data_IF_205258507232
#
_entry.id   IF_205258507232
#
_cell.length_a   1.000
_cell.length_b   1.000
_cell.length_c   1.000
_cell.angle_alpha   90.00
_cell.angle_beta   90.00
_cell.angle_gamma   90.00
#
_symmetry.space_group_name_H-M   'P 1'
#
loop_
_entity.id
_entity.type
_entity.pdbx_description
1 polymer ?
#
# COMPACT_ATOMS: atom_id res chain seq x y z
N UNK A 1 65.38 40.93 -21.99
CA UNK A 1 64.53 40.04 -21.34
C UNK A 1 64.10 38.71 -21.97
N UNK A 2 64.34 37.61 -21.64
CA UNK A 2 65.14 36.26 -21.81
C UNK A 2 63.43 35.86 -22.40
N UNK A 3 63.55 34.94 -23.40
CA UNK A 3 62.45 34.17 -23.97
C UNK A 3 62.13 33.39 -22.45
N UNK A 4 63.09 32.62 -21.46
CA UNK A 4 62.82 31.75 -20.32
C UNK A 4 61.75 32.33 -19.70
N UNK A 5 61.06 33.59 -19.54
CA UNK A 5 60.16 34.33 -18.61
C UNK A 5 58.79 34.17 -19.29
N UNK A 6 58.89 33.93 -20.91
CA UNK A 6 57.46 34.14 -21.22
C UNK A 6 56.78 32.84 -21.52
N UNK A 7 57.52 31.80 -21.23
CA UNK A 7 57.21 29.94 -21.23
C UNK A 7 56.66 29.76 -19.70
N UNK A 8 57.49 30.35 -18.80
CA UNK A 8 57.10 30.32 -17.41
C UNK A 8 55.49 30.83 -17.03
N UNK A 9 55.51 32.39 -17.58
CA UNK A 9 54.14 33.00 -17.93
C UNK A 9 52.77 31.79 -18.34
N UNK A 10 52.80 31.49 -19.59
CA UNK A 10 52.30 30.32 -20.45
C UNK A 10 51.89 29.37 -19.42
N UNK A 11 52.95 28.63 -18.69
CA UNK A 11 52.87 27.45 -18.43
C UNK A 11 52.14 27.78 -16.67
N UNK A 12 52.07 29.00 -16.41
CA UNK A 12 51.33 29.79 -14.98
C UNK A 12 49.88 29.82 -15.17
N UNK A 13 49.56 30.23 -16.38
CA UNK A 13 48.33 30.40 -16.97
C UNK A 13 47.62 29.16 -17.54
N UNK A 14 47.90 27.83 -17.58
CA UNK A 14 47.21 26.79 -17.98
C UNK A 14 47.47 26.12 -16.66
N UNK A 15 47.81 26.46 -15.47
CA UNK A 15 47.66 25.32 -14.22
C UNK A 15 46.38 26.64 -13.87
N UNK A 16 46.50 28.23 -14.05
CA UNK A 16 45.12 28.26 -12.64
C UNK A 16 43.76 28.22 -13.72
N UNK A 17 43.89 27.40 -15.32
CA UNK A 17 42.80 27.12 -15.67
C UNK A 17 42.12 25.78 -15.18
N UNK A 18 42.89 25.29 -14.32
CA UNK A 18 42.37 23.80 -14.26
C UNK A 18 42.00 23.89 -12.39
N UNK A 19 41.29 24.10 -12.07
CA UNK A 19 40.61 23.91 -10.77
C UNK A 19 39.50 24.78 -10.66
N UNK A 20 38.72 25.20 -10.70
CA UNK A 20 36.66 25.20 -11.28
C UNK A 20 36.72 23.99 -10.69
N UNK A 21 36.84 23.68 -9.18
CA UNK A 21 36.11 22.41 -8.72
C UNK A 21 34.36 22.58 -9.40
N UNK A 22 33.68 21.70 -9.80
CA UNK A 22 32.47 21.87 -10.32
C UNK A 22 31.67 22.52 -9.20
N UNK A 23 31.28 23.94 -9.27
CA UNK A 23 30.56 24.23 -8.50
C UNK A 23 29.32 23.30 -7.68
N UNK A 24 29.06 23.51 -6.69
CA UNK A 24 27.68 23.13 -6.26
C UNK A 24 26.57 23.33 -6.84
N UNK A 25 26.32 22.19 -7.58
CA UNK A 25 25.08 21.99 -8.94
C UNK A 25 23.51 21.86 -7.95
N UNK A 26 22.71 23.41 -8.12
CA UNK A 26 21.53 23.02 -7.24
C UNK A 26 20.96 22.48 -8.39
N UNK A 27 20.13 20.98 -7.72
CA UNK A 27 18.91 21.31 -8.06
C UNK A 27 17.57 21.16 -7.72
N UNK A 28 16.44 21.00 -8.01
CA UNK A 28 15.32 21.35 -7.90
C UNK A 28 14.76 20.05 -7.65
N UNK A 29 14.58 19.86 -6.21
CA UNK A 29 13.85 18.28 -5.43
C UNK A 29 12.55 18.72 -4.62
N UNK A 30 11.63 17.58 -5.37
CA UNK A 30 10.57 17.63 -4.63
C UNK A 30 10.32 17.35 -3.09
N UNK A 31 9.43 17.95 -1.95
CA UNK A 31 9.61 17.75 -0.72
C UNK A 31 8.79 16.20 -0.81
N UNK A 32 9.24 15.62 -0.06
CA UNK A 32 8.20 14.49 0.40
C UNK A 32 7.72 13.86 1.44
N UNK A 33 6.84 13.26 1.83
CA UNK A 33 6.63 12.74 2.94
C UNK A 33 6.93 11.69 3.24
N UNK A 34 6.98 10.84 4.24
CA UNK A 34 7.42 9.50 4.85
C UNK A 34 6.22 8.61 4.66
N UNK A 35 6.08 7.81 4.97
CA UNK A 35 5.01 6.96 4.44
C UNK A 35 4.11 6.86 5.83
N UNK A 36 4.81 7.45 7.29
CA UNK A 36 3.45 7.72 8.52
C UNK A 36 2.91 8.90 8.15
N UNK A 37 3.32 9.47 7.02
CA UNK A 37 3.27 10.99 7.11
C UNK A 37 3.57 11.64 8.01
N UNK A 38 4.39 11.14 9.04
CA UNK A 38 4.85 12.02 10.67
C UNK A 38 6.38 12.96 10.39
N UNK A 39 6.92 13.00 8.93
CA UNK A 39 7.84 13.75 8.85
C UNK A 39 8.33 14.43 7.13
N UNK A 40 8.66 15.21 6.77
CA UNK A 40 8.64 15.84 5.86
C UNK A 40 10.41 15.72 5.34
N UNK A 41 10.91 15.97 4.12
CA UNK A 41 12.16 15.80 3.37
C UNK A 41 12.45 15.74 2.20
N UNK A 42 13.72 15.68 1.72
CA UNK A 42 14.02 15.21 0.29
C UNK A 42 14.84 14.29 0.20
N UNK A 43 14.74 13.47 -1.13
CA UNK A 43 15.27 12.56 -1.56
C UNK A 43 16.31 13.15 -2.71
N UNK A 44 17.70 12.42 -3.15
CA UNK A 44 18.26 12.80 -3.73
C UNK A 44 17.51 12.69 -5.46
N UNK A 45 16.89 11.45 -5.72
CA UNK A 45 15.87 11.41 -6.39
C UNK A 45 14.71 11.54 -6.31
N UNK A 46 14.43 12.02 -7.77
CA UNK A 46 12.83 12.07 -7.84
C UNK A 46 12.41 11.31 -7.47
N UNK A 47 12.05 9.66 -7.81
CA UNK A 47 11.58 8.23 -7.77
C UNK A 47 11.78 7.46 -6.03
N UNK A 48 12.63 8.25 -5.86
CA UNK A 48 12.76 7.84 -4.00
C UNK A 48 11.92 8.21 -3.46
N UNK A 49 11.52 7.66 -2.40
CA UNK A 49 10.64 7.76 -1.02
C UNK A 49 11.15 7.85 0.16
N UNK A 50 10.58 8.90 0.22
CA UNK A 50 11.50 9.29 2.11
C UNK A 50 10.49 8.21 3.30
N UNK A 51 11.80 7.97 3.81
CA UNK A 51 11.48 7.03 4.92
C UNK A 51 11.67 7.94 5.82
N UNK A 52 12.63 8.54 6.70
CA UNK A 52 12.84 9.24 7.63
C UNK A 52 13.62 10.49 7.63
N UNK A 53 13.41 11.93 7.75
CA UNK A 53 14.23 13.02 7.13
C UNK A 53 15.40 13.06 8.17
N UNK A 54 15.47 12.06 9.46
CA UNK A 54 16.59 12.26 10.68
C UNK A 54 17.12 10.98 10.29
N UNK A 55 16.83 9.90 8.98
CA UNK A 55 18.15 8.89 8.78
C UNK A 55 18.72 9.86 7.97
N UNK A 56 20.01 8.89 7.73
CA UNK A 56 21.53 9.00 6.63
C UNK A 56 21.33 8.90 5.27
N UNK A 57 21.53 9.43 4.59
CA UNK A 57 21.62 9.35 3.10
C UNK A 57 22.70 8.26 2.84
N UNK A 58 23.81 7.83 3.62
CA UNK A 58 24.85 6.96 3.38
C UNK A 58 24.19 5.56 3.01
N UNK A 59 22.53 5.06 3.70
CA UNK A 59 22.74 3.97 3.65
C UNK A 59 21.38 3.86 2.62
N UNK A 60 20.91 5.34 1.68
CA UNK A 60 20.04 5.33 0.77
C UNK A 60 20.44 3.98 0.08
N UNK A 61 18.52 3.46 -0.35
CA UNK A 61 18.28 2.27 -1.09
C UNK A 61 18.78 0.69 -1.04
N UNK A 62 18.88 1.09 0.94
CA UNK A 62 19.34 -0.27 1.42
C UNK A 62 18.29 -0.65 2.59
N UNK A 63 16.80 -1.21 2.17
CA UNK A 63 15.78 -0.92 3.26
C UNK A 63 16.28 -1.73 4.58
N UNK A 64 17.11 -3.12 4.40
CA UNK A 64 17.22 -3.42 5.57
C UNK A 64 17.48 -3.05 6.30
N UNK A 65 18.70 -1.58 6.44
CA UNK A 65 18.97 -0.96 7.10
C UNK A 65 18.17 -0.11 7.67
N UNK A 66 16.98 -0.03 7.78
CA UNK A 66 15.48 0.06 8.52
C UNK A 66 15.70 0.10 9.78
N UNK A 67 15.70 -1.06 9.85
CA UNK A 67 15.78 -1.71 11.61
C UNK A 67 17.00 -1.44 12.18
N UNK A 68 18.29 -1.15 12.05
CA UNK A 68 19.27 -0.23 12.49
C UNK A 68 18.93 1.38 12.65
N UNK A 69 18.30 1.97 11.86
CA UNK A 69 17.84 3.32 11.80
C UNK A 69 17.01 3.35 12.81
N UNK A 70 16.09 2.50 13.62
CA UNK A 70 15.12 2.71 14.63
C UNK A 70 15.93 2.67 15.96
N UNK A 71 17.10 1.82 16.09
CA UNK A 71 18.14 1.76 17.09
C UNK A 71 19.07 3.26 16.97
N UNK A 72 19.81 3.34 16.19
CA UNK A 72 20.49 4.61 15.64
C UNK A 72 19.87 4.99 14.13
N UNK A 73 19.59 6.42 14.30
CA UNK A 73 19.63 6.93 13.60
C UNK A 73 20.30 7.37 11.80
N UNK A 74 21.62 7.20 12.42
CA UNK A 74 22.68 7.42 11.68
C UNK A 74 22.79 6.05 10.80
N UNK A 75 22.32 5.27 11.12
CA UNK A 75 22.25 3.47 10.36
C UNK A 75 20.99 2.88 9.45
N UNK A 76 20.19 4.25 9.73
CA UNK A 76 18.67 3.81 8.89
C UNK A 76 18.94 4.58 7.42
N UNK A 77 18.30 4.26 6.52
CA UNK A 77 18.10 5.25 5.10
C UNK A 77 17.19 5.91 5.16
N UNK A 78 17.62 7.16 4.96
CA UNK A 78 16.94 8.25 4.55
C UNK A 78 15.59 7.84 3.46
N UNK A 79 16.07 8.04 2.00
CA UNK A 79 15.95 7.10 1.42
C UNK A 79 15.45 6.21 1.03
N UNK A 80 14.77 5.64 0.21
CA UNK A 80 14.67 4.18 -0.50
C UNK A 80 14.26 4.41 -2.12
N UNK A 81 14.67 3.56 -3.09
CA UNK A 81 14.33 3.83 -4.44
C UNK A 81 13.01 3.11 -5.11
N UNK A 82 12.81 3.01 -5.82
CA UNK A 82 11.55 2.71 -6.32
C UNK A 82 11.63 1.44 -7.01
N UNK A 83 10.22 0.63 -6.77
CA UNK A 83 10.82 -0.90 -6.52
C UNK A 83 10.83 -1.19 -5.14
N UNK A 84 11.29 -0.36 -4.27
CA UNK A 84 12.20 -1.13 -3.12
C UNK A 84 10.61 -0.94 -1.90
N UNK A 85 10.60 -1.99 -0.80
CA UNK A 85 9.82 -1.54 0.27
C UNK A 85 10.32 -1.94 1.33
N UNK A 86 9.62 -1.18 2.50
CA UNK A 86 9.82 -1.65 4.00
C UNK A 86 8.28 -1.97 4.67
N UNK A 87 8.65 -3.39 4.88
CA UNK A 87 7.28 -3.80 5.34
C UNK A 87 6.06 -4.07 3.71
N UNK A 88 4.99 -3.46 4.64
CA UNK A 88 3.79 -2.89 3.36
C UNK A 88 3.88 -1.75 2.22
N UNK A 89 4.88 -1.02 2.55
CA UNK A 89 5.31 0.08 2.26
C UNK A 89 6.01 -0.04 0.90
N UNK A 90 5.64 0.31 -0.27
CA UNK A 90 6.13 0.45 -1.56
C UNK A 90 6.03 1.50 -1.90
N UNK A 91 7.85 1.80 -2.62
CA UNK A 91 7.95 2.89 -3.12
C UNK A 91 7.60 2.42 -4.59
N UNK A 92 6.83 3.49 -5.15
CA UNK A 92 6.32 3.95 -6.52
C UNK A 92 6.33 5.58 -7.19
N UNK A 93 7.47 5.57 -8.15
CA UNK A 93 8.14 6.29 -8.30
C UNK A 93 7.68 7.42 -7.72
N UNK A 94 8.61 7.50 -6.69
CA UNK A 94 8.59 8.84 -5.84
C UNK A 94 7.10 8.79 -4.46
N UNK A 95 6.21 8.35 -4.55
CA UNK A 95 5.11 8.19 -3.95
C UNK A 95 4.79 6.87 -3.11
N UNK A 96 4.67 6.99 -1.98
CA UNK A 96 4.07 5.81 -1.12
C UNK A 96 2.61 5.04 -1.49
N UNK A 97 3.04 3.65 -1.70
CA UNK A 97 2.26 2.28 -2.24
C UNK A 97 1.87 1.60 -0.92
N UNK A 98 1.63 0.62 -0.92
CA UNK A 98 1.57 -1.03 -0.47
C UNK A 98 1.76 -2.20 -1.83
N UNK A 99 2.19 -3.38 -0.90
CA UNK A 99 2.57 -4.11 -1.76
C UNK A 99 1.28 -4.91 -1.91
N UNK A 100 0.28 -4.91 -0.52
CA UNK A 100 -0.80 -5.40 -0.84
C UNK A 100 -1.44 -4.39 -2.24
N UNK A 101 -1.46 -3.32 -2.03
CA UNK A 101 -1.91 -2.77 -3.59
C UNK A 101 -1.64 -3.58 -4.38
N UNK A 102 -0.40 -4.29 -4.73
CA UNK A 102 -0.08 -4.48 -5.93
C UNK A 102 -0.77 -6.24 -6.11
N UNK A 103 -1.03 -6.43 -4.66
CA UNK A 103 -2.05 -7.90 -4.84
C UNK A 103 -3.16 -8.22 -5.34
N UNK A 104 -3.74 -7.22 -4.79
CA UNK A 104 -4.86 -6.83 -5.14
C UNK A 104 -4.99 -6.31 -6.39
N UNK A 105 -4.35 -5.68 -6.87
CA UNK A 105 -4.50 -5.85 -9.24
C UNK A 105 -4.45 -7.27 -9.44
N UNK A 106 -3.14 -7.70 -8.94
CA UNK A 106 -3.27 -8.80 -9.72
C UNK A 106 -5.05 -9.56 -9.38
N UNK A 107 -5.33 -10.01 -7.90
CA UNK A 107 -6.66 -10.62 -8.14
C UNK A 107 -7.38 -10.30 -8.94
N UNK A 108 -7.43 -8.67 -9.02
CA UNK A 108 -8.55 -8.41 -9.73
C UNK A 108 -8.41 -8.41 -11.48
N UNK A 109 -7.32 -8.70 -11.31
CA UNK A 109 -6.60 -9.25 -13.30
C UNK A 109 -7.37 -10.56 -13.36
N UNK A 110 -7.37 -11.43 -12.23
CA UNK A 110 -8.01 -12.62 -12.40
C UNK A 110 -9.22 -12.45 -12.66
N UNK A 111 -10.28 -11.56 -11.62
CA UNK A 111 -11.83 -11.63 -11.43
C UNK A 111 -12.30 -10.93 -12.83
N UNK A 112 -11.61 -10.04 -13.35
CA UNK A 112 -11.84 -9.11 -14.70
C UNK A 112 -11.78 -10.33 -16.05
N UNK A 113 -10.84 -11.39 -16.01
CA UNK A 113 -10.83 -12.14 -17.10
C UNK A 113 -11.72 -13.30 -16.83
N UNK A 114 -11.72 -13.70 -15.79
CA UNK A 114 -12.42 -15.21 -15.26
C UNK A 114 -13.92 -14.77 -14.72
N UNK A 115 -14.58 -13.91 -14.23
CA UNK A 115 -15.90 -13.22 -14.10
C UNK A 115 -15.74 -11.74 -13.76
N UNK A 116 -15.95 -11.26 -15.02
CA UNK A 116 -15.79 -9.97 -15.05
C UNK A 116 -17.08 -9.32 -14.25
N UNK A 117 -17.86 -9.72 -14.25
CA UNK A 117 -19.57 -9.05 -14.09
C UNK A 117 -19.83 -9.72 -12.42
N UNK A 118 -19.34 -10.99 -11.86
CA UNK A 118 -19.56 -11.13 -10.61
C UNK A 118 -18.01 -11.66 -10.00
N UNK A 119 -17.67 -10.58 -8.81
CA UNK A 119 -16.91 -11.39 -8.52
C UNK A 119 -16.72 -10.13 -6.28
N UNK A 120 -16.03 -10.85 -6.12
CA UNK A 120 -15.55 -9.32 -4.40
C UNK A 120 -14.31 -9.79 -4.08
N UNK A 121 -13.36 -8.69 -3.70
CA UNK A 121 -12.34 -8.29 -3.50
C UNK A 121 -11.83 -7.80 -2.17
N UNK A 122 -11.40 -8.47 -1.16
CA UNK A 122 -11.21 -7.90 0.48
C UNK A 122 -9.88 -7.87 0.72
N UNK A 123 -9.39 -6.93 0.85
CA UNK A 123 -7.63 -6.67 1.66
C UNK A 123 -8.02 -6.06 3.19
N UNK A 124 -7.50 -6.91 4.04
CA UNK A 124 -7.43 -6.09 5.22
C UNK A 124 -6.98 -6.95 6.08
N UNK A 125 -6.31 -6.86 7.08
CA UNK A 125 -5.35 -7.99 8.37
C UNK A 125 -5.90 -9.50 7.95
N UNK A 126 -5.11 -10.38 8.58
CA UNK A 126 -5.40 -11.48 8.64
C UNK A 126 -6.19 -11.99 9.54
N UNK A 127 -6.49 -11.35 10.31
CA UNK A 127 -7.64 -11.13 11.48
C UNK A 127 -8.88 -11.43 10.98
N UNK A 128 -8.93 -10.35 10.12
CA UNK A 128 -10.59 -9.65 9.41
C UNK A 128 -10.61 -10.69 7.82
N UNK A 129 -9.62 -10.58 7.69
CA UNK A 129 -10.01 -11.47 5.98
C UNK A 129 -9.87 -12.73 5.89
N UNK A 130 -9.48 -13.44 6.75
CA UNK A 130 -9.89 -15.11 7.17
C UNK A 130 -10.60 -15.44 7.97
N UNK A 131 -11.17 -16.38 7.54
CA UNK A 131 -12.46 -17.11 8.06
C UNK A 131 -11.71 -17.78 9.64
N UNK A 132 -10.72 -18.35 9.11
CA UNK A 132 -9.79 -20.00 10.13
C UNK A 132 -8.59 -19.82 9.75
N UNK A 133 -8.21 -19.11 10.87
CA UNK A 133 -6.77 -19.17 11.30
C UNK A 133 -5.84 -19.45 12.44
N UNK A 134 -6.92 -20.20 13.18
CA UNK A 134 -6.90 -21.05 14.62
C UNK A 134 -6.49 -22.45 14.00
N UNK A 135 -5.32 -22.87 12.74
CA UNK A 135 -5.71 -24.55 12.74
C UNK A 135 -3.87 -24.67 13.04
N UNK A 136 -3.99 -25.90 12.86
CA UNK A 136 -2.37 -26.20 12.86
C UNK A 136 -1.85 -26.79 11.42
N UNK A 137 -0.77 -26.61 10.99
CA UNK A 137 0.34 -26.77 9.56
C UNK A 137 1.18 -27.92 10.50
N UNK A 138 1.57 -28.45 9.39
CA UNK A 138 2.53 -29.79 10.10
C UNK A 138 3.66 -29.07 10.73
N UNK A 139 4.16 -27.90 10.37
CA UNK A 139 5.02 -27.34 11.07
C UNK A 139 4.76 -26.54 12.08
N UNK A 140 3.16 -26.56 12.89
CA UNK A 140 3.22 -26.00 13.87
C UNK A 140 1.99 -24.82 13.45
N UNK A 141 1.20 -24.24 14.77
CA UNK A 141 0.33 -23.44 14.67
C UNK A 141 0.13 -22.47 13.48
N UNK A 142 -0.42 -22.00 12.60
CA UNK A 142 -0.52 -20.73 11.11
C UNK A 142 -0.24 -19.13 11.50
N UNK A 143 -0.37 -19.33 12.89
CA UNK A 143 -0.33 -17.65 13.56
C UNK A 143 0.70 -17.80 13.57
N UNK A 144 1.97 -18.77 13.40
CA UNK A 144 3.40 -18.36 13.84
C UNK A 144 4.12 -18.02 12.06
N UNK A 145 3.25 -18.21 11.33
CA UNK A 145 3.55 -17.35 10.00
C UNK A 145 2.86 -16.29 9.44
N UNK A 146 1.46 -15.69 10.39
CA UNK A 146 1.13 -14.70 9.75
C UNK A 146 1.63 -13.71 10.57
N UNK A 147 1.43 -13.83 11.86
CA UNK A 147 1.62 -12.77 13.32
C UNK A 147 2.84 -12.69 13.39
N UNK A 148 2.96 -11.64 14.15
CA UNK A 148 4.16 -10.99 14.59
C UNK A 148 5.24 -11.86 15.53
N UNK A 149 5.91 -12.72 14.63
CA UNK A 149 6.60 -13.91 14.81
C UNK A 149 8.04 -14.25 13.64
N UNK A 150 8.51 -13.42 13.16
CA UNK A 150 9.28 -12.83 12.24
C UNK A 150 10.20 -11.96 12.39
N UNK A 151 11.58 -12.38 12.55
CA UNK A 151 12.60 -11.86 12.32
C UNK A 151 12.85 -10.80 11.39
N UNK A 152 13.19 -9.39 11.83
CA UNK A 152 13.62 -8.30 10.55
C UNK A 152 15.62 -8.17 11.20
N UNK A 153 16.16 -8.41 10.60
CA UNK A 153 17.30 -8.16 10.91
C UNK A 153 18.12 -6.85 9.86
N UNK A 154 18.38 -6.17 10.65
CA UNK A 154 19.38 -4.97 10.37
C UNK A 154 20.56 -5.38 9.44
N UNK A 155 21.18 -4.28 9.04
CA UNK A 155 22.49 -4.58 8.40
C UNK A 155 23.66 -4.71 9.55
N UNK A 156 23.42 -3.35 10.66
CA UNK A 156 24.52 -3.26 11.67
C UNK A 156 23.71 -4.18 12.92
N UNK A 157 23.20 -5.61 12.87
CA UNK A 157 22.92 -6.33 13.47
C UNK A 157 21.59 -6.16 14.33
N UNK A 158 20.72 -4.80 14.19
CA UNK A 158 19.33 -4.61 14.81
C UNK A 158 18.36 -5.98 14.81
N UNK A 159 17.51 -6.25 15.27
CA UNK A 159 16.58 -7.52 15.39
C UNK A 159 15.35 -6.66 16.08
N UNK A 160 14.13 -6.71 14.92
CA UNK A 160 13.25 -6.49 15.59
C UNK A 160 12.34 -7.50 14.91
N UNK A 161 10.94 -7.78 15.82
CA UNK A 161 10.32 -9.31 15.31
C UNK A 161 8.94 -8.11 15.03
N UNK A 162 8.57 -8.88 13.66
CA UNK A 162 7.36 -8.48 13.39
C UNK A 162 6.20 -9.32 12.74
N UNK A 163 5.27 -8.28 12.12
CA UNK A 163 4.51 -9.78 11.34
C UNK A 163 5.08 -10.41 10.23
N UNK A 164 4.25 -11.47 10.02
CA UNK A 164 5.30 -12.60 9.04
C UNK A 164 4.94 -11.81 7.65
N UNK A 165 3.53 -11.26 7.50
CA UNK A 165 2.43 -11.21 6.31
C UNK A 165 2.49 -9.72 6.80
N UNK A 166 1.97 -9.04 5.77
CA UNK A 166 1.09 -8.12 5.75
C UNK A 166 -0.04 -8.08 5.50
N UNK A 167 -1.28 -7.04 5.12
CA UNK A 167 -2.58 -7.53 4.74
C UNK A 167 -2.90 -8.73 3.70
N UNK A 168 -3.72 -9.55 3.43
CA UNK A 168 -4.49 -10.59 2.80
C UNK A 168 -5.66 -10.14 2.16
N UNK A 169 -5.17 -10.01 1.15
CA UNK A 169 -6.30 -10.04 -0.23
C UNK A 169 -7.07 -11.20 -0.29
N UNK A 170 -8.35 -11.22 -0.55
CA UNK A 170 -9.25 -12.56 -0.48
C UNK A 170 -10.37 -12.29 -1.62
N UNK A 171 -9.95 -12.92 -2.91
CA UNK A 171 -10.53 -12.60 -4.19
C UNK A 171 -12.00 -13.97 -3.92
N UNK A 172 -13.45 -13.66 -4.52
CA UNK A 172 -14.06 -14.09 -4.49
C UNK A 172 -14.31 -14.00 -6.27
N UNK A 173 -14.53 -14.77 -7.24
CA UNK A 173 -14.95 -14.47 -8.20
C UNK A 173 -15.07 -16.14 -9.02
N UNK A 174 -16.71 -15.81 -9.50
CA UNK A 174 -17.53 -17.22 -9.74
C UNK A 174 -18.21 -18.11 -8.37
N UNK A 175 -17.55 -19.03 -8.78
CA UNK A 175 -17.42 -20.18 -7.88
C UNK A 175 -15.87 -20.37 -6.85
N UNK A 176 -14.81 -19.92 -7.37
CA UNK A 176 -13.69 -19.73 -7.29
C UNK A 176 -12.90 -19.18 -5.77
N UNK A 177 -12.27 -19.08 -5.14
CA UNK A 177 -11.58 -18.56 -4.46
C UNK A 177 -10.33 -18.24 -4.54
N UNK A 178 -9.45 -17.07 -4.52
CA UNK A 178 -8.22 -17.00 -4.44
C UNK A 178 -7.64 -15.92 -3.26
N UNK A 179 -6.27 -16.37 -2.53
CA UNK A 179 -5.92 -15.18 -2.08
C UNK A 179 -4.56 -14.81 -2.45
N UNK A 180 -3.68 -13.46 -2.07
CA UNK A 180 -2.52 -13.02 -1.89
C UNK A 180 -2.22 -12.12 -0.98
N UNK A 181 -0.82 -12.26 0.00
CA UNK A 181 -0.03 -11.52 0.75
C UNK A 181 1.35 -11.24 0.29
N UNK A 182 1.65 -9.99 1.09
CA UNK A 182 3.37 -9.80 1.17
C UNK A 182 3.74 -10.41 1.96
N UNK A 183 4.79 -11.06 2.03
CA UNK A 183 5.67 -11.79 3.08
C UNK A 183 7.08 -10.65 3.91
N UNK A 184 7.04 -10.81 4.81
CA UNK A 184 8.39 -10.02 5.78
C UNK A 184 9.15 -11.29 6.44
N UNK A 185 8.90 -12.39 5.84
CA UNK A 185 9.91 -13.44 5.85
C UNK A 185 10.22 -13.79 4.41
N UNK A 186 11.42 -14.32 4.26
CA UNK A 186 11.46 -14.95 3.09
C UNK A 186 10.97 -16.05 3.04
N UNK A 187 10.73 -17.03 1.54
CA UNK A 187 10.19 -17.94 1.36
C UNK A 187 10.24 -19.11 1.65
N UNK A 188 11.86 -19.33 1.37
CA UNK A 188 12.54 -20.71 1.84
C UNK A 188 13.00 -20.21 3.01
N UNK A 189 12.46 -19.38 3.83
CA UNK A 189 13.20 -19.63 5.07
C UNK A 189 12.80 -20.16 6.20
N UNK A 190 13.03 -20.47 7.55
CA UNK A 190 12.72 -20.84 8.44
C UNK A 190 11.43 -20.64 9.06
N UNK A 191 10.78 -19.89 8.79
CA UNK A 191 9.54 -19.07 8.77
C UNK A 191 8.55 -18.46 7.52
N UNK A 192 8.77 -19.49 6.46
CA UNK A 192 8.79 -19.39 5.14
C UNK A 192 6.88 -19.72 5.07
N UNK A 193 6.08 -18.99 4.53
CA UNK A 193 4.81 -18.82 4.40
C UNK A 193 4.25 -20.31 3.79
N UNK A 194 4.78 -20.81 3.02
CA UNK A 194 4.74 -22.59 2.42
C UNK A 194 4.34 -23.27 3.53
N UNK A 195 5.16 -23.48 4.52
CA UNK A 195 4.88 -23.96 6.07
C UNK A 195 3.31 -24.07 6.17
N UNK A 196 2.43 -22.80 6.33
CA UNK A 196 0.96 -21.78 6.47
C UNK A 196 0.67 -23.23 5.39
N UNK A 197 0.86 -23.12 4.16
CA UNK A 197 0.19 -24.00 3.24
C UNK A 197 0.26 -25.73 3.35
N UNK A 198 1.38 -25.80 4.30
CA UNK A 198 2.09 -27.50 4.20
C UNK A 198 2.79 -27.58 2.91
N UNK A 199 3.39 -26.93 2.12
CA UNK A 199 3.73 -26.95 1.12
C UNK A 199 5.85 -27.10 1.62
N UNK A 200 6.88 -27.56 0.43
CA UNK A 200 8.14 -28.41 1.03
C UNK A 200 8.62 -26.54 0.88
N UNK A 201 9.87 -26.61 1.28
CA UNK A 201 10.66 -25.26 1.57
C UNK A 201 11.25 -24.62 0.00
N UNK A 202 10.98 -25.70 -0.79
CA UNK A 202 11.87 -26.09 -2.62
C UNK A 202 11.13 -25.71 -3.02
N UNK A 203 9.52 -25.94 -2.61
CA UNK A 203 8.20 -25.66 -3.93
C UNK A 203 8.70 -24.46 -4.75
N UNK A 204 8.94 -23.52 -4.08
CA UNK A 204 8.54 -22.09 -5.03
C UNK A 204 10.47 -22.06 -5.69
N UNK A 205 10.87 -22.84 -5.88
CA UNK A 205 12.62 -22.79 -5.93
C UNK A 205 12.97 -22.60 -7.64
N UNK A 206 12.12 -22.35 -8.09
CA UNK A 206 11.98 -21.72 -9.79
C UNK A 206 11.29 -20.61 -9.61
N UNK A 207 10.45 -20.16 -8.64
CA UNK A 207 9.76 -18.42 -8.46
C UNK A 207 11.41 -17.86 -7.78
N UNK A 208 12.33 -17.98 -7.56
CA UNK A 208 13.79 -17.04 -7.16
C UNK A 208 14.42 -16.66 -8.00
N UNK A 209 14.00 -15.78 -8.51
CA UNK A 209 14.23 -14.69 -10.01
C UNK A 209 14.20 -13.61 -9.87
N UNK A 210 14.30 -12.58 -10.54
CA UNK A 210 14.68 -11.47 -10.15
C UNK A 210 13.73 -10.81 -11.63
N UNK A 211 13.17 -11.13 -12.51
CA UNK A 211 11.94 -10.55 -13.60
C UNK A 211 10.61 -9.62 -13.40
N UNK A 212 10.82 -9.68 -12.65
CA UNK A 212 9.66 -9.24 -11.44
C UNK A 212 8.35 -9.59 -11.92
N UNK A 213 8.09 -10.46 -12.26
CA UNK A 213 6.49 -11.42 -12.84
C UNK A 213 6.20 -12.51 -11.28
N UNK A 214 5.31 -13.15 -11.56
CA UNK A 214 4.62 -14.06 -10.37
C UNK A 214 4.62 -15.26 -11.46
N UNK A 215 6.09 -16.15 -10.70
CA UNK A 215 6.22 -17.78 -11.15
C UNK A 215 4.88 -18.38 -10.35
N UNK A 216 4.93 -19.85 -11.17
CA UNK A 216 4.21 -20.66 -10.55
C UNK A 216 5.14 -21.75 -9.99
N UNK A 217 4.83 -22.02 -8.49
CA UNK A 217 5.42 -22.84 -7.76
C UNK A 217 5.33 -24.04 -7.70
N UNK A 218 4.19 -24.34 -7.72
CA UNK A 218 3.37 -25.59 -7.91
C UNK A 218 1.89 -25.81 -6.94
N UNK A 219 0.84 -26.14 -6.55
CA UNK A 219 0.05 -26.88 -5.95
C UNK A 219 -0.52 -25.28 -5.94
N UNK A 220 -1.11 -24.74 -6.72
CA UNK A 220 -1.72 -23.47 -7.29
C UNK A 220 -0.78 -22.33 -6.77
N UNK A 221 0.01 -22.38 -6.25
CA UNK A 221 0.92 -21.06 -5.37
C UNK A 221 1.67 -20.70 -6.50
N UNK A 222 1.80 -18.90 -6.73
CA UNK A 222 2.55 -18.21 -7.41
C UNK A 222 3.07 -17.06 -6.25
N UNK A 223 4.35 -16.76 -6.59
CA UNK A 223 5.32 -16.12 -5.97
C UNK A 223 6.07 -15.10 -6.54
N UNK A 224 6.39 -14.05 -5.98
CA UNK A 224 6.74 -13.06 -6.98
C UNK A 224 8.03 -12.25 -6.00
N UNK A 225 9.47 -12.73 -6.51
CA UNK A 225 10.55 -12.11 -5.27
C UNK A 225 10.89 -11.05 -5.64
N UNK A 226 10.61 -10.03 -6.49
CA UNK A 226 10.45 -8.97 -6.60
C UNK A 226 9.74 -7.99 -5.18
N UNK A 227 8.57 -8.49 -5.22
CA UNK A 227 7.40 -7.69 -4.24
C UNK A 227 7.81 -8.63 -3.16
N UNK A 228 8.58 -9.69 -2.93
CA UNK A 228 8.10 -11.07 -2.10
C UNK A 228 6.65 -11.11 -1.89
N UNK A 229 6.17 -11.61 -2.58
CA UNK A 229 4.31 -11.85 -2.63
C UNK A 229 4.22 -13.03 -3.11
N UNK A 230 3.02 -14.09 -2.38
CA UNK A 230 2.59 -14.90 -2.68
C UNK A 230 0.78 -14.93 -2.83
N UNK A 231 0.90 -15.88 -4.32
CA UNK A 231 -0.92 -16.06 -4.66
C UNK A 231 -0.75 -17.14 -4.20
N UNK A 232 -2.06 -17.70 -3.68
CA UNK A 232 -2.88 -19.00 -4.14
C UNK A 232 -4.26 -18.85 -4.46
N UNK A 233 -4.06 -19.51 -5.83
CA UNK A 233 -4.96 -19.78 -7.08
C UNK A 233 -5.71 -20.72 -7.43
N UNK A 234 -6.68 -22.09 -6.36
CA UNK A 234 -6.77 -23.27 -6.68
C UNK A 234 -7.79 -23.38 -8.29
N UNK A 235 -7.73 -24.02 -8.80
CA UNK A 235 -8.42 -24.17 -10.42
C UNK A 235 -7.72 -23.01 -11.36
N UNK A 236 -6.83 -22.53 -11.16
CA UNK A 236 -6.16 -21.50 -12.42
C UNK A 236 -4.80 -21.94 -12.91
N UNK A 237 -5.17 -21.77 -14.09
CA UNK A 237 -3.55 -22.63 -15.20
C UNK A 237 -2.91 -21.62 -15.46
N UNK A 238 -3.01 -20.40 -15.51
CA UNK A 238 -2.07 -19.40 -15.61
C UNK A 238 -2.69 -17.94 -14.98
N UNK A 239 -1.84 -17.28 -14.25
CA UNK A 239 -2.12 -16.04 -13.86
C UNK A 239 -2.04 -15.42 -15.42
N UNK A 240 -3.44 -14.03 -15.19
CA UNK A 240 -3.67 -13.36 -16.99
C UNK A 240 -3.09 -12.28 -16.76
N UNK A 241 -2.43 -11.86 -17.66
CA UNK A 241 -1.56 -10.51 -17.95
C UNK A 241 -2.98 -9.38 -18.62
N UNK A 242 -3.81 -8.59 -17.78
CA UNK A 242 -3.46 -7.46 -17.98
C UNK A 242 -3.72 -6.45 -16.70
N UNK A 243 -2.39 -5.81 -16.79
CA UNK A 243 -2.04 -5.29 -15.46
C UNK A 243 -2.49 -3.43 -15.51
N UNK A 244 -2.94 -3.03 -16.91
CA UNK A 244 -3.16 -1.69 -16.83
C UNK A 244 -4.31 -1.68 -16.41
N UNK A 245 -5.10 -2.49 -17.31
CA UNK A 245 -6.89 -2.35 -16.89
C UNK A 245 -7.66 -2.95 -14.92
N UNK A 246 -6.77 -4.24 -14.44
CA UNK A 246 -6.75 -3.72 -13.33
C UNK A 246 -6.05 -2.82 -12.53
N UNK A 247 -5.32 -1.95 -13.03
CA UNK A 247 -4.73 -0.81 -12.21
C UNK A 247 -5.75 0.63 -12.29
N UNK A 248 -6.16 0.07 -13.86
CA UNK A 248 -7.59 1.69 -14.01
C UNK A 248 -8.79 1.48 -13.36
N UNK A 249 -9.48 0.07 -13.10
CA UNK A 249 -10.18 -0.58 -12.40
C UNK A 249 -9.68 -0.59 -11.03
N UNK A 250 -8.64 0.04 -10.26
CA UNK A 250 -8.48 0.24 -9.00
C UNK A 250 -8.61 1.78 -8.78
N UNK A 251 -8.31 2.28 -9.95
CA UNK A 251 -8.06 4.10 -9.48
C UNK A 251 -9.53 5.07 -9.78
N UNK A 252 -10.05 3.98 -10.86
CA UNK A 252 -11.28 4.92 -11.16
C UNK A 252 -11.91 5.39 -9.87
N UNK A 253 -12.65 4.31 -9.19
CA UNK A 253 -13.32 4.66 -8.44
C UNK A 253 -12.65 5.46 -7.30
N UNK A 254 -12.14 5.65 -6.63
CA UNK A 254 -10.89 6.38 -6.05
C UNK A 254 -10.87 7.51 -6.30
N UNK A 255 -10.71 7.58 -7.46
CA UNK A 255 -10.84 9.32 -8.36
C UNK A 255 -12.43 9.95 -8.39
N UNK A 256 -12.99 9.41 -8.49
CA UNK A 256 -14.92 9.78 -8.69
C UNK A 256 -15.20 9.79 -6.73
N UNK A 257 -14.56 8.95 -6.02
CA UNK A 257 -14.85 9.85 -4.77
C UNK A 257 -13.71 10.58 -4.43
N UNK A 258 -12.62 11.00 -4.42
CA UNK A 258 -12.38 12.40 -4.67
C UNK A 258 -12.50 13.22 -5.01
N UNK A 259 -12.96 13.08 -6.59
CA UNK A 259 -13.85 14.32 -7.61
C UNK A 259 -15.24 14.72 -6.58
N UNK A 260 -15.81 13.63 -5.80
CA UNK A 260 -16.76 13.59 -5.26
C UNK A 260 -16.84 14.68 -3.59
N UNK A 261 -15.81 14.22 -3.31
CA UNK A 261 -15.25 15.40 -2.25
C UNK A 261 -14.63 16.44 -2.03
N UNK A 262 -14.07 16.60 -3.55
CA UNK A 262 -13.78 18.44 -4.08
C UNK A 262 -14.64 18.99 -4.27
N UNK A 263 -15.80 17.81 -5.10
CA UNK A 263 -16.61 19.63 -5.47
C UNK A 263 -18.08 19.60 -4.50
N UNK A 264 -17.93 18.57 -3.82
CA UNK A 264 -19.27 18.57 -2.51
C UNK A 264 -18.92 19.08 -1.27
N UNK A 265 -18.31 17.87 -1.00
CA UNK A 265 -17.63 17.67 1.44
C UNK A 265 -16.62 18.53 1.08
N UNK A 266 -15.48 18.97 0.43
CA UNK A 266 -14.49 19.57 0.94
C UNK A 266 -14.44 21.18 1.42
N UNK A 267 -14.46 21.80 2.75
CA UNK A 267 -14.46 23.04 2.65
C UNK A 267 -13.23 23.71 3.50
N UNK A 268 -12.08 23.70 3.57
CA UNK A 268 -11.03 24.02 3.69
C UNK A 268 -10.77 24.91 5.06
N UNK A 269 -11.62 26.20 4.98
CA UNK A 269 -12.10 27.00 5.83
C UNK A 269 -13.17 26.09 7.33
N UNK A 270 -13.47 25.10 7.03
CA UNK A 270 -14.20 24.50 8.08
C UNK A 270 -13.31 23.19 8.51
N UNK A 271 -12.16 23.38 9.61
CA UNK A 271 -11.59 21.94 10.01
C UNK A 271 -12.46 20.79 9.84
N UNK A 272 -13.42 20.36 10.12
CA UNK A 272 -14.60 19.44 10.11
C UNK A 272 -14.75 18.70 8.65
N UNK A 273 -14.45 19.51 7.64
CA UNK A 273 -15.01 19.23 5.89
C UNK A 273 -13.44 19.45 5.54
N UNK A 274 -12.19 19.67 5.98
CA UNK A 274 -10.53 19.71 5.48
C UNK A 274 -10.57 17.90 5.52
N UNK A 275 -10.83 17.73 3.58
CA UNK A 275 -9.98 16.74 3.57
C UNK A 275 -9.24 16.67 2.25
N UNK A 276 -8.28 17.38 3.08
CA UNK A 276 -7.01 17.94 2.07
C UNK A 276 -6.47 16.36 1.73
N UNK A 277 -6.42 15.67 2.58
CA UNK A 277 -5.98 14.29 2.90
C UNK A 277 -6.26 13.29 1.44
N UNK A 278 -7.14 13.75 1.14
CA UNK A 278 -8.13 12.61 -0.15
C UNK A 278 -7.25 13.51 -1.46
N UNK A 279 -6.28 13.98 -1.31
CA UNK A 279 -5.19 14.48 -2.84
C UNK A 279 -4.31 13.33 -2.56
N UNK A 280 -4.33 12.86 -1.91
CA UNK A 280 -3.20 11.56 -1.58
C UNK A 280 -3.69 9.92 -2.08
N UNK A 281 -3.30 9.62 -3.08
CA UNK A 281 -3.22 8.88 -3.64
C UNK A 281 -3.28 6.96 -2.11
N UNK A 282 -4.51 6.53 -1.60
CA UNK A 282 -4.37 5.74 -0.18
C UNK A 282 -3.41 4.77 -0.78
N UNK A 283 -2.59 4.36 0.40
CA UNK A 283 -2.14 3.02 0.07
C UNK A 283 -3.06 1.84 -0.84
N UNK A 284 -3.92 1.53 0.23
CA UNK A 284 -4.70 0.89 -0.41
C UNK A 284 -5.13 -0.45 0.29
N UNK A 285 -3.89 -0.60 1.85
CA UNK A 285 -3.53 -1.71 2.86
C UNK A 285 -4.99 -2.18 3.15
N UNK A 286 -6.33 -1.56 3.01
CA UNK A 286 -7.46 -2.12 3.51
C UNK A 286 -8.47 -1.40 2.16
N UNK A 287 -8.91 -2.15 1.08
CA UNK A 287 -9.85 -2.27 0.32
C UNK A 287 -11.05 -3.03 0.37
N UNK A 288 -12.31 -2.43 -0.70
CA UNK A 288 -13.22 -3.87 -0.46
C UNK A 288 -13.80 -3.20 -2.15
N UNK A 289 -13.87 -4.37 -2.65
CA UNK A 289 -14.86 -4.19 -4.35
C UNK A 289 -15.67 -5.32 -4.09
N UNK A 290 -17.00 -5.33 -4.49
CA UNK A 290 -17.91 -6.08 -4.81
C UNK A 290 -18.59 -6.07 -6.32
N UNK A 291 -18.53 -6.47 -7.39
CA UNK A 291 -19.43 -6.07 -8.66
C UNK A 291 -20.38 -7.31 -8.75
N UNK A 292 -21.91 -7.11 -9.28
CA UNK A 292 -22.93 -8.26 -9.44
C UNK A 292 -23.31 -7.88 -11.13
N UNK A 293 -23.43 -8.16 -11.84
CA UNK A 293 -23.95 -7.49 -13.02
C UNK A 293 -23.34 -6.00 -13.52
N UNK A 294 -24.08 -5.33 -13.32
CA UNK A 294 -24.16 -3.75 -13.16
C UNK A 294 -23.78 -2.96 -12.04
N UNK A 295 -24.00 -3.35 -11.15
CA UNK A 295 -23.88 -3.26 -9.40
C UNK A 295 -22.64 -3.39 -9.31
N UNK A 296 -22.18 -2.43 -8.35
CA UNK A 296 -20.92 -1.98 -7.99
C UNK A 296 -20.16 -1.20 -6.89
N UNK A 297 -20.02 -1.91 -6.10
CA UNK A 297 -19.68 -1.31 -3.99
C UNK A 297 -17.53 -1.16 -4.64
N UNK A 298 -17.21 0.03 -3.99
CA UNK A 298 -15.82 -0.05 -4.20
C UNK A 298 -15.76 0.84 -2.32
N UNK A 299 -14.65 0.47 -1.45
CA UNK A 299 -14.58 1.01 -0.45
C UNK A 299 -13.49 1.11 -0.42
N UNK A 300 -12.34 2.01 0.74
CA UNK A 300 -11.34 1.86 1.53
C UNK A 300 -11.34 2.52 2.54
N UNK A 301 -10.55 1.62 3.24
CA UNK A 301 -10.02 2.72 4.72
C UNK A 301 -8.57 3.37 4.58
N UNK A 302 -8.07 4.26 5.56
CA UNK A 302 -6.78 4.84 5.25
C UNK A 302 -6.48 5.06 6.87
N UNK A 303 -5.25 4.88 7.41
CA UNK A 303 -5.25 4.97 8.72
C UNK A 303 -3.85 5.98 8.84
N UNK A 304 -3.73 6.79 9.78
CA UNK A 304 -2.41 7.90 10.19
C UNK A 304 -2.23 8.71 8.73
N UNK A 305 -3.07 9.21 8.33
CA UNK A 305 -3.02 10.09 6.80
C UNK A 305 -2.41 11.64 7.34
N UNK A 306 -2.05 12.21 8.24
CA UNK A 306 -1.58 13.53 8.50
C UNK A 306 -0.85 13.24 9.33
N UNK A 307 -0.28 14.69 9.88
CA UNK A 307 0.34 14.93 11.36
C UNK A 307 0.09 14.51 13.03
N UNK A 308 -1.86 15.08 12.08
CA UNK A 308 -2.50 15.11 13.15
C UNK A 308 -3.22 13.05 13.23
N UNK A 309 -2.65 12.31 12.37
CA UNK A 309 -2.77 11.10 12.87
C UNK A 309 -4.69 10.67 12.14
N UNK A 310 -4.86 11.00 11.48
CA UNK A 310 -6.33 10.92 10.92
C UNK A 310 -6.86 9.83 10.33
N UNK A 311 -8.05 9.05 10.35
CA UNK A 311 -8.07 8.06 10.03
C UNK A 311 -9.19 8.58 9.09
N UNK A 312 -9.34 7.85 8.04
CA UNK A 312 -10.48 7.96 7.03
C UNK A 312 -10.69 6.46 6.15
N UNK A 313 -12.03 6.94 5.78
CA UNK A 313 -12.67 5.60 4.55
C UNK A 313 -13.54 6.38 3.72
N UNK A 314 -13.24 5.59 2.52
CA UNK A 314 -14.62 6.36 1.57
C UNK A 314 -15.43 5.04 1.18
N UNK A 315 -16.58 5.34 0.74
CA UNK A 315 -17.93 4.35 -0.06
C UNK A 315 -17.99 4.96 -0.87
N UNK A 316 -18.04 4.30 -2.36
CA UNK A 316 -18.42 4.68 -3.47
C UNK A 316 -19.67 3.05 -4.10
N UNK A 317 -21.03 3.31 -4.53
CA UNK A 317 -21.68 2.40 -4.63
C UNK A 317 -21.98 2.69 -6.37
N UNK A 318 -22.27 2.43 -7.18
CA UNK A 318 -22.94 2.46 -8.90
C UNK A 318 -23.91 1.67 -9.09
N UNK A 319 -24.45 2.24 -9.63
CA UNK A 319 -25.53 1.30 -10.40
C UNK A 319 -26.56 0.50 -9.31
N UNK A 320 -26.68 1.15 -7.99
CA UNK A 320 -27.40 0.53 -6.50
C UNK A 320 -28.33 1.77 -6.60
N UNK A 321 -29.57 1.53 -6.41
CA UNK A 321 -30.94 2.18 -6.28
C UNK A 321 -30.89 2.10 -4.73
N UNK A 322 -30.69 2.94 -3.67
CA UNK A 322 -31.02 3.03 -2.91
C UNK A 322 -32.08 3.83 -1.81
N UNK A 323 -32.92 3.60 -0.71
CA UNK A 323 -33.88 4.58 -0.46
C UNK A 323 -33.31 6.29 -0.17
N UNK A 324 -34.29 7.42 -0.89
CA UNK A 324 -33.95 8.52 -0.87
C UNK A 324 -33.38 8.99 0.70
N UNK A 325 -33.98 8.10 1.91
CA UNK A 325 -33.65 8.51 2.96
C UNK A 325 -32.24 7.66 3.75
N UNK A 326 -31.48 7.10 2.35
CA UNK A 326 -30.42 6.25 3.05
C UNK A 326 -29.54 6.96 3.67
N UNK A 327 -29.13 7.59 3.15
CA UNK A 327 -27.48 8.58 4.02
C UNK A 327 -28.46 9.09 5.45
N UNK A 328 -29.23 9.47 5.74
CA UNK A 328 -29.81 9.52 7.38
C UNK A 328 -30.23 8.34 8.00
N UNK A 329 -30.91 6.94 7.08
CA UNK A 329 -30.91 6.33 7.92
C UNK A 329 -30.10 5.34 7.59
N UNK A 330 -29.08 4.95 7.07
CA UNK A 330 -27.87 3.89 7.12
C UNK A 330 -26.51 4.52 7.67
N UNK A 331 -26.43 6.22 7.12
CA UNK A 331 -24.85 6.56 7.70
C UNK A 331 -25.16 7.23 8.95
N UNK A 332 -25.86 8.57 8.37
CA UNK A 332 -26.07 9.57 9.72
C UNK A 332 -26.92 9.42 11.08
N UNK A 333 -27.12 8.20 11.23
CA UNK A 333 -27.36 7.27 11.89
C UNK A 333 -26.52 6.84 12.88
N UNK A 334 -25.34 6.57 12.89
CA UNK A 334 -24.32 5.78 13.60
C UNK A 334 -23.31 7.08 13.25
N UNK A 335 -22.91 7.58 12.26
CA UNK A 335 -21.84 8.97 12.01
C UNK A 335 -22.18 10.32 11.38
N UNK A 336 -22.90 10.90 12.73
CA UNK A 336 -23.78 12.47 12.22
C UNK A 336 -22.15 13.26 11.36
N UNK A 337 -21.30 12.34 11.25
CA UNK A 337 -19.80 13.51 10.93
C UNK A 337 -19.79 12.78 9.29
N UNK A 338 -20.08 11.62 8.94
CA UNK A 338 -19.79 11.09 7.99
C UNK A 338 -20.82 11.70 6.93
N UNK A 339 -20.52 12.11 5.57
CA UNK A 339 -20.96 13.17 4.52
C UNK A 339 -21.61 12.01 3.19
N UNK A 340 -23.16 12.36 3.64
CA UNK A 340 -23.77 11.63 2.35
C UNK A 340 -24.75 12.27 1.51
N UNK A 341 -25.13 13.37 1.48
CA UNK A 341 -26.00 14.04 1.81
C UNK A 341 -26.59 14.56 0.68
N UNK A 342 -25.41 15.09 -0.41
CA UNK A 342 -25.85 15.57 -1.72
C UNK A 342 -25.45 14.48 -2.62
N UNK A 343 -26.14 13.62 -3.43
CA UNK A 343 -26.01 12.38 -4.28
C UNK A 343 -26.13 13.13 -5.67
N UNK A 344 -24.77 12.69 -6.91
CA UNK A 344 -24.84 13.20 -7.91
C UNK A 344 -26.00 12.90 -8.56
N UNK A 345 -26.65 11.63 -8.48
CA UNK A 345 -28.12 10.54 -9.08
C UNK A 345 -28.43 9.44 -8.25
N UNK A 346 -29.16 9.38 -8.88
CA UNK A 346 -29.93 8.35 -7.72
C UNK A 346 -29.33 6.77 -7.88
N UNK A 347 -28.79 6.62 -8.85
CA UNK A 347 -27.88 4.67 -9.24
C UNK A 347 -26.40 5.22 -8.27
N UNK A 348 -26.12 6.83 -8.08
CA UNK A 348 -24.88 6.25 -7.57
C UNK A 348 -24.63 7.16 -6.21
N UNK A 349 -24.20 6.25 -4.86
CA UNK A 349 -24.10 6.56 -3.52
C UNK A 349 -22.73 6.77 -3.23
N UNK A 350 -22.00 8.23 -2.71
CA UNK A 350 -20.98 8.56 -2.03
C UNK A 350 -20.75 8.61 -0.47
N UNK A 351 -20.49 7.86 0.22
CA UNK A 351 -20.02 8.52 1.62
C UNK A 351 -18.49 8.25 2.15
N UNK A 352 -18.51 9.66 2.55
CA UNK A 352 -16.71 9.74 3.16
C UNK A 352 -16.82 10.26 4.42
N UNK A 353 -16.13 9.38 5.06
CA UNK A 353 -15.79 10.03 6.94
C UNK A 353 -14.68 9.89 7.45
N UNK A 354 -14.19 10.97 8.21
CA UNK A 354 -13.37 11.08 8.80
C UNK A 354 -13.07 10.71 10.17
N UNK A 355 -12.09 10.16 11.25
CA UNK A 355 -11.51 10.33 12.42
C UNK A 355 -10.53 11.28 12.83
N UNK A 356 -10.64 12.35 13.42
CA UNK A 356 -9.47 13.03 14.01
C UNK A 356 -9.40 12.63 15.51
N UNK A 357 -8.02 12.23 15.93
CA UNK A 357 -8.06 11.71 17.16
C UNK A 357 -8.72 12.22 18.53
N UNK A 358 -9.33 11.28 19.33
CA UNK A 358 -10.36 11.32 20.29
C UNK A 358 -10.58 12.81 21.09
N UNK A 359 -10.97 13.39 21.42
CA UNK A 359 -11.15 14.20 22.71
C UNK A 359 -11.37 13.10 23.98
N UNK A 360 -10.75 13.03 24.76
CA UNK A 360 -11.21 11.72 26.55
C UNK A 360 -12.51 12.08 26.43
N UNK A 361 -13.28 11.18 26.66
CA UNK A 361 -14.40 10.89 27.39
C UNK A 361 -15.49 11.00 26.33
N UNK A 362 -15.86 10.68 25.07
CA UNK A 362 -16.70 10.17 24.34
C UNK A 362 -16.02 9.91 23.40
N UNK A 363 -16.79 8.68 23.55
CA UNK A 363 -16.70 7.47 22.04
C UNK A 363 -17.90 7.78 21.50
N UNK A 364 -18.33 8.67 20.12
CA UNK A 364 -18.57 9.20 18.82
C UNK A 364 -18.51 7.45 18.32
N UNK A 365 -20.13 6.60 18.41
CA UNK A 365 -19.22 5.67 16.84
C UNK A 365 -18.85 6.66 15.92
N UNK A 366 -18.30 5.97 15.01
CA UNK A 366 -17.22 6.17 13.90
C UNK A 366 -17.83 5.31 12.48
N UNK A 367 -18.12 5.72 11.51
CA UNK A 367 -18.32 4.78 10.74
C UNK A 367 -16.96 4.00 9.50
N UNK A 368 -16.19 4.78 10.29
CA UNK A 368 -14.50 4.61 10.07
C UNK A 368 -14.01 3.25 10.71
N UNK A 369 -14.71 3.23 12.26
CA UNK A 369 -14.15 2.23 13.16
C UNK A 369 -15.01 0.92 13.03
N UNK A 370 -16.32 1.02 12.37
CA UNK A 370 -17.18 0.12 11.79
C UNK A 370 -16.63 -0.54 10.57
N UNK A 371 -15.62 0.00 10.05
CA UNK A 371 -14.87 -0.82 8.75
C UNK A 371 -15.61 -2.28 8.41
N UNK A 372 -15.10 -2.75 9.07
CA UNK A 372 -15.12 -4.37 9.40
C UNK A 372 -17.07 -4.43 8.61
N UNK A 373 -17.35 -4.14 9.80
CA UNK A 373 -19.19 -4.51 10.13
C UNK A 373 -19.80 -3.73 8.29
N UNK A 374 -19.08 -2.77 8.18
CA UNK A 374 -19.87 -1.86 7.13
C UNK A 374 -19.35 -2.72 5.79
N UNK A 375 -18.24 -3.34 5.76
CA UNK A 375 -17.73 -4.34 4.61
C UNK A 375 -18.83 -5.80 4.37
N UNK A 376 -18.41 -6.13 5.24
CA UNK A 376 -19.29 -7.39 5.99
C UNK A 376 -20.72 -7.60 5.15
N UNK A 377 -21.16 -6.17 5.42
CA UNK A 377 -22.89 -5.70 5.15
C UNK A 377 -23.16 -5.70 3.56
N UNK A 378 -21.84 -5.32 2.58
CA UNK A 378 -22.33 -4.51 1.51
C UNK A 378 -21.92 -5.64 0.11
N UNK A 379 -22.07 -7.06 0.66
CA UNK A 379 -22.33 -8.12 -0.10
C UNK A 379 -23.24 -7.82 -1.33
N UNK A 380 -23.09 -7.34 -2.55
CA UNK A 380 -24.13 -7.76 -3.83
C UNK A 380 -24.54 -9.12 -3.80
N UNK A 381 -25.27 -9.55 -3.61
CA UNK A 381 -25.87 -10.76 -3.23
C UNK A 381 -27.29 -11.14 -4.26
N UNK A 382 -27.19 -11.39 -5.98
CA UNK A 382 -28.02 -11.74 -6.60
C UNK A 382 -29.35 -13.05 -5.54
#
# INVERSE_FOLDING_TARGET
MSIRCLMLMLMLASVAAAQVEPGAKWVQVDIKLNFQQTSTGFCREQSQCLVSNAFSEVFDNIPESFWDGLTDSDLGPKCIGDGQFILDNYCARGGWSSRTRLIATELLAIALRDSPSNFSLYCDSFETALNEVNYLSQAGPVLNFLGKSCPQEGFAGARVTERCTNSLCVLKYGQNVAFGTSLNARIDGPKSFLNALNLGLEECGNALNSDGDYDYCGDAVWFNLNTNSILYAPGLAELGVPSDLANQFFLTPYNELSDYVFSVVHKPEVAQFNYTFFRQIPQFSQVYFAKDGFEFVYAFKQKNVTLSQIDYAGWYLSNIELPSDACTRFVKRFDSRANCESQPSPTEFFVVAHKTPQVVGKTPQNIVDSWHETTGRLRVVS
#
